data_IF_093638933298
#
_entry.id   IF_093638933298
#
_cell.length_a   1.000
_cell.length_b   1.000
_cell.length_c   1.000
_cell.angle_alpha   90.00
_cell.angle_beta   90.00
_cell.angle_gamma   90.00
#
_symmetry.space_group_name_H-M   'P 1'
#
loop_
_entity.id
_entity.type
_entity.pdbx_description
1 polymer ?
#
# COMPACT_ATOMS: atom_id res chain seq x y z
N UNK A 1 6.29 -41.59 -22.38
CA UNK A 1 5.18 -40.84 -22.27
C UNK A 1 5.56 -40.24 -20.88
N UNK A 2 5.50 -39.05 -20.80
CA UNK A 2 5.98 -38.31 -19.72
C UNK A 2 4.48 -38.06 -19.00
N UNK A 3 4.84 -38.10 -17.77
CA UNK A 3 3.31 -37.96 -17.00
C UNK A 3 3.40 -36.71 -16.36
N UNK A 4 2.67 -35.60 -16.80
CA UNK A 4 3.11 -33.91 -16.68
C UNK A 4 1.81 -34.00 -15.50
N UNK A 5 2.14 -33.50 -14.05
CA UNK A 5 1.24 -33.25 -13.01
C UNK A 5 1.15 -32.21 -13.18
N UNK A 6 -0.47 -31.69 -12.97
CA UNK A 6 -1.08 -30.54 -12.95
C UNK A 6 -0.20 -29.53 -11.37
N UNK A 7 0.17 -28.14 -11.97
CA UNK A 7 0.83 -26.81 -11.12
C UNK A 7 -0.45 -27.34 -9.56
N UNK A 8 -1.22 -27.60 -9.77
CA UNK A 8 -2.43 -27.42 -8.58
C UNK A 8 -2.15 -28.22 -7.76
N UNK A 9 -1.67 -29.41 -8.09
CA UNK A 9 -1.30 -30.50 -6.90
C UNK A 9 -0.27 -29.91 -6.06
N UNK A 10 0.85 -29.19 -6.54
CA UNK A 10 1.75 -28.61 -5.54
C UNK A 10 1.40 -27.64 -5.18
N UNK A 11 0.57 -26.91 -5.08
CA UNK A 11 0.63 -25.88 -3.81
C UNK A 11 -0.44 -26.79 -2.78
N UNK A 12 -1.41 -28.01 -2.97
CA UNK A 12 -2.16 -28.64 -2.05
C UNK A 12 -1.27 -29.50 -1.34
N UNK A 13 -0.37 -30.36 -1.89
CA UNK A 13 1.19 -30.68 -0.58
C UNK A 13 1.74 -29.67 -0.25
N UNK A 14 1.75 -28.36 -0.73
CA UNK A 14 2.47 -27.88 0.61
C UNK A 14 1.90 -27.32 1.81
N UNK A 15 0.21 -27.41 1.65
CA UNK A 15 -0.80 -27.27 2.82
C UNK A 15 -1.00 -28.19 3.34
N UNK A 16 -0.65 -29.21 3.09
CA UNK A 16 -0.98 -31.09 4.02
C UNK A 16 0.35 -31.19 4.82
N UNK A 17 1.34 -30.52 4.58
CA UNK A 17 2.34 -30.77 5.57
C UNK A 17 1.94 -30.27 7.15
N UNK A 18 2.44 -31.21 8.05
CA UNK A 18 2.08 -30.70 9.14
C UNK A 18 3.20 -29.30 9.60
N UNK A 19 2.77 -28.59 9.80
CA UNK A 19 3.42 -27.51 10.33
C UNK A 19 4.83 -28.22 11.77
N UNK A 20 5.38 -27.54 11.68
CA UNK A 20 6.44 -28.13 12.57
C UNK A 20 6.34 -27.01 13.90
N UNK A 21 6.35 -27.31 15.02
CA UNK A 21 6.47 -26.51 16.66
C UNK A 21 6.99 -25.00 16.22
N UNK A 22 8.25 -24.76 15.38
CA UNK A 22 9.07 -23.93 15.31
C UNK A 22 8.43 -23.13 14.15
N UNK A 23 8.31 -23.37 13.01
CA UNK A 23 7.14 -22.87 12.18
C UNK A 23 5.81 -21.90 12.55
N UNK A 24 5.17 -22.87 14.01
CA UNK A 24 3.72 -22.45 14.82
C UNK A 24 4.20 -21.35 15.71
N UNK A 25 5.29 -21.36 15.90
CA UNK A 25 6.26 -20.82 17.51
C UNK A 25 6.49 -18.92 16.46
N UNK A 26 7.30 -19.42 14.86
CA UNK A 26 8.20 -18.13 13.93
C UNK A 26 6.29 -17.48 13.34
N UNK A 27 5.32 -18.24 13.09
CA UNK A 27 4.31 -17.62 13.03
C UNK A 27 3.29 -16.55 14.16
N UNK A 28 2.85 -17.22 15.49
CA UNK A 28 2.80 -16.52 16.63
C UNK A 28 3.29 -15.06 16.76
N UNK A 29 4.74 -14.96 17.13
CA UNK A 29 5.87 -14.54 17.72
C UNK A 29 5.70 -13.23 16.45
N UNK A 30 5.47 -13.79 14.70
CA UNK A 30 5.69 -12.24 13.95
C UNK A 30 4.37 -11.69 14.08
N UNK A 31 3.18 -12.55 14.03
CA UNK A 31 1.78 -12.16 14.61
C UNK A 31 1.80 -11.12 15.89
N UNK A 32 2.47 -10.94 16.75
CA UNK A 32 2.35 -10.50 18.07
C UNK A 32 3.54 -9.09 17.98
N UNK A 33 4.39 -9.40 17.01
CA UNK A 33 5.56 -8.40 16.65
C UNK A 33 4.71 -7.20 15.60
N UNK A 34 3.78 -7.64 14.65
CA UNK A 34 2.88 -6.95 13.83
C UNK A 34 2.04 -6.01 14.47
N UNK A 35 1.55 -6.47 15.33
CA UNK A 35 0.18 -5.46 16.40
C UNK A 35 1.18 -4.68 17.15
N UNK A 36 1.92 -5.19 17.83
CA UNK A 36 3.27 -3.98 18.29
C UNK A 36 3.46 -3.01 17.65
N UNK A 37 4.33 -3.09 16.33
CA UNK A 37 4.52 -2.14 15.20
C UNK A 37 3.25 -1.07 14.65
N UNK A 38 2.01 -1.82 14.83
CA UNK A 38 1.14 -0.95 14.43
C UNK A 38 0.80 -0.39 15.87
N UNK A 39 0.66 -0.63 17.20
CA UNK A 39 0.28 0.02 17.91
C UNK A 39 1.23 1.38 18.19
N UNK A 40 2.97 1.04 18.32
CA UNK A 40 3.59 2.00 18.53
C UNK A 40 4.53 2.41 17.57
N UNK A 41 4.98 1.79 16.47
CA UNK A 41 5.49 2.34 15.48
C UNK A 41 6.44 1.28 15.29
N UNK A 42 7.58 1.73 14.25
CA UNK A 42 8.26 0.68 13.43
C UNK A 42 10.03 0.69 14.57
N UNK A 43 10.33 -0.11 15.03
CA UNK A 43 11.38 -0.41 15.78
C UNK A 43 12.82 -0.89 15.06
N UNK A 44 13.51 0.14 14.60
CA UNK A 44 14.72 -1.18 14.15
C UNK A 44 15.88 -1.64 15.00
N UNK A 45 15.50 -1.51 16.48
CA UNK A 45 16.00 -2.10 17.63
C UNK A 45 15.04 -2.70 18.15
N UNK A 46 15.67 -4.52 18.72
CA UNK A 46 15.34 -5.40 19.76
C UNK A 46 16.21 -5.66 20.45
N UNK A 47 15.25 -5.27 21.95
CA UNK A 47 16.07 -5.49 23.12
C UNK A 47 15.62 -6.96 24.11
N UNK A 48 15.98 -7.47 24.96
CA UNK A 48 15.43 -8.70 25.76
C UNK A 48 14.29 -8.52 26.34
N UNK A 49 13.89 -7.08 26.92
CA UNK A 49 12.70 -7.26 27.35
C UNK A 49 11.30 -6.98 25.85
N UNK A 50 11.78 -6.68 25.25
CA UNK A 50 10.81 -6.61 24.05
C UNK A 50 10.62 -8.05 23.64
N UNK A 51 12.02 -8.69 23.67
CA UNK A 51 11.77 -10.22 23.34
C UNK A 51 10.86 -11.39 23.90
N UNK A 52 10.76 -10.75 25.20
CA UNK A 52 10.64 -11.11 26.18
C UNK A 52 8.84 -10.94 26.32
N UNK A 53 8.79 -9.64 26.11
CA UNK A 53 7.47 -9.34 25.70
C UNK A 53 6.18 -10.00 24.71
N UNK A 54 7.31 -10.35 23.42
CA UNK A 54 6.67 -10.75 22.20
C UNK A 54 6.36 -12.27 22.41
N UNK A 55 6.90 -12.66 23.54
CA UNK A 55 6.92 -14.60 23.16
C UNK A 55 6.20 -14.26 24.10
N UNK A 56 6.04 -13.99 24.94
CA UNK A 56 4.80 -14.09 26.60
C UNK A 56 3.34 -13.81 25.82
N UNK A 57 3.24 -12.72 24.54
CA UNK A 57 2.52 -12.71 24.09
C UNK A 57 1.82 -13.51 23.13
N UNK A 58 2.83 -13.96 22.47
CA UNK A 58 2.60 -15.26 21.22
C UNK A 58 2.44 -16.88 21.97
N UNK A 59 2.75 -16.57 23.27
CA UNK A 59 2.69 -18.16 23.75
C UNK A 59 3.50 -18.93 23.63
N UNK A 60 4.95 -18.53 23.53
CA UNK A 60 6.25 -19.14 22.92
C UNK A 60 7.15 -18.36 23.94
N UNK A 61 7.77 -19.62 24.36
CA UNK A 61 9.09 -19.48 24.96
C UNK A 61 10.11 -18.80 24.73
N UNK A 62 11.29 -17.60 25.60
CA UNK A 62 11.83 -17.27 24.78
C UNK A 62 13.35 -18.03 24.17
N UNK A 63 13.59 -19.52 24.72
CA UNK A 63 14.10 -20.46 24.34
C UNK A 63 13.63 -20.73 23.00
N UNK A 64 12.26 -20.89 22.81
CA UNK A 64 12.25 -21.38 21.34
C UNK A 64 11.98 -20.16 20.20
N UNK A 65 11.83 -18.87 20.70
CA UNK A 65 12.72 -17.38 19.99
C UNK A 65 14.04 -17.74 19.46
N UNK A 66 14.52 -18.13 20.64
CA UNK A 66 16.20 -18.03 20.21
C UNK A 66 16.51 -19.11 19.52
N UNK A 67 15.61 -20.56 19.20
CA UNK A 67 15.76 -21.66 17.91
C UNK A 67 15.04 -21.11 16.53
N UNK A 68 13.95 -20.42 16.41
CA UNK A 68 13.75 -19.73 15.57
C UNK A 68 14.53 -18.54 14.90
N UNK A 69 14.89 -17.41 15.81
CA UNK A 69 15.98 -16.73 15.60
C UNK A 69 17.53 -16.87 16.20
N UNK A 70 18.59 -17.04 15.40
CA UNK A 70 19.39 -17.03 16.19
C UNK A 70 20.25 -16.01 16.50
N UNK A 71 19.62 -14.78 16.11
CA UNK A 71 19.73 -13.06 15.89
C UNK A 71 19.53 -12.44 16.32
N UNK A 72 18.79 -11.49 17.00
CA UNK A 72 18.18 -10.09 16.39
C UNK A 72 18.04 -9.91 15.38
N UNK A 73 18.96 -9.83 14.58
CA UNK A 73 18.99 -9.22 13.12
C UNK A 73 18.00 -10.39 12.04
N UNK A 74 18.34 -11.21 12.22
CA UNK A 74 17.39 -12.38 11.52
C UNK A 74 15.67 -12.36 12.07
N UNK A 75 15.92 -11.90 13.02
CA UNK A 75 14.02 -11.67 13.61
C UNK A 75 13.27 -10.62 13.12
N UNK A 76 14.53 -9.24 13.01
CA UNK A 76 14.00 -8.25 12.23
C UNK A 76 14.26 -8.11 10.75
N UNK A 77 14.77 -9.27 10.32
CA UNK A 77 14.56 -9.45 8.41
C UNK A 77 13.44 -10.22 8.52
N UNK A 78 12.89 -10.92 9.23
CA UNK A 78 11.55 -11.92 8.82
C UNK A 78 10.21 -10.91 9.74
N UNK A 79 10.55 -9.88 10.41
CA UNK A 79 9.49 -8.96 10.36
C UNK A 79 9.50 -7.86 9.49
N UNK A 80 10.64 -7.93 8.80
CA UNK A 80 10.26 -6.49 7.77
C UNK A 80 9.73 -7.30 6.68
N UNK A 81 9.90 -8.26 6.27
CA UNK A 81 9.79 -9.53 5.18
C UNK A 81 8.29 -9.47 5.72
N UNK A 82 7.72 -9.70 6.58
CA UNK A 82 6.19 -9.81 6.81
C UNK A 82 5.44 -8.71 6.84
N UNK A 83 5.87 -7.35 7.48
CA UNK A 83 5.11 -5.83 7.30
C UNK A 83 5.14 -6.08 5.84
N UNK A 84 5.85 -6.15 4.31
CA UNK A 84 6.17 -5.86 3.33
C UNK A 84 4.77 -7.03 2.46
N UNK A 85 4.57 -7.88 2.70
CA UNK A 85 4.36 -9.29 2.69
C UNK A 85 2.68 -8.37 2.67
N UNK A 86 2.53 -7.69 3.80
CA UNK A 86 1.14 -8.06 4.48
C UNK A 86 0.48 -6.14 3.64
N UNK A 87 1.40 -5.55 3.50
CA UNK A 87 0.87 -4.41 2.97
C UNK A 87 0.88 -4.20 1.15
N UNK A 88 1.13 -5.70 0.44
CA UNK A 88 1.17 -6.23 -0.71
C UNK A 88 -0.52 -6.49 -0.91
N UNK A 89 -0.88 -6.93 0.32
CA UNK A 89 -2.71 -7.02 0.16
C UNK A 89 -3.79 -6.34 0.63
N UNK A 90 -2.80 -5.32 1.20
CA UNK A 90 -3.77 -3.98 2.23
C UNK A 90 -3.77 -2.29 1.24
N UNK A 91 -3.02 -2.46 0.34
CA UNK A 91 -2.42 -1.07 -0.12
C UNK A 91 -3.07 -0.13 -1.10
N UNK A 92 -3.54 -0.90 -1.74
CA UNK A 92 -5.04 -0.88 -2.71
C UNK A 92 -6.15 -1.00 -2.35
N UNK A 93 -6.98 0.60 -1.36
CA UNK A 93 -7.72 0.59 -0.43
C UNK A 93 -9.30 0.59 -1.44
N UNK A 94 -9.62 -0.66 -1.19
CA UNK A 94 -10.45 -1.39 -2.07
C UNK A 94 -11.86 -0.92 -1.94
N UNK A 95 -12.04 -0.01 -0.97
CA UNK A 95 -13.04 1.12 -0.71
C UNK A 95 -13.48 1.82 -1.72
N UNK A 96 -11.99 2.81 -1.99
CA UNK A 96 -12.03 4.10 -2.72
C UNK A 96 -12.58 3.74 -4.35
N UNK A 97 -11.71 2.03 -4.08
CA UNK A 97 -12.09 1.86 -5.98
C UNK A 97 -13.30 1.44 -6.01
N UNK A 98 -14.29 0.81 -5.17
CA UNK A 98 -15.74 0.72 -5.38
C UNK A 98 -16.53 1.92 -5.36
N UNK A 99 -15.91 2.91 -4.40
CA UNK A 99 -16.93 4.20 -4.39
C UNK A 99 -16.46 4.42 -5.90
N UNK A 100 -15.03 4.61 -6.12
CA UNK A 100 -15.34 5.64 -7.51
C UNK A 100 -16.19 4.81 -8.52
N UNK A 101 -16.45 3.66 -8.65
CA UNK A 101 -17.04 2.91 -9.62
C UNK A 101 -18.55 2.97 -9.66
N UNK A 102 -19.38 3.10 -7.79
CA UNK A 102 -20.51 3.38 -7.54
C UNK A 102 -20.78 4.35 -8.28
N UNK A 103 -19.88 5.59 -8.13
CA UNK A 103 -20.47 7.02 -7.85
C UNK A 103 -20.42 7.21 -9.31
N UNK A 104 -19.32 6.70 -10.56
CA UNK A 104 -19.61 6.40 -11.98
C UNK A 104 -20.71 5.82 -12.55
N UNK A 105 -21.27 4.96 -12.05
CA UNK A 105 -22.45 4.18 -12.44
C UNK A 105 -23.68 5.43 -12.22
N UNK A 106 -23.86 6.13 -11.64
CA UNK A 106 -24.67 7.04 -11.17
C UNK A 106 -24.40 7.88 -12.27
N UNK A 107 -23.40 8.56 -12.63
CA UNK A 107 -23.53 9.97 -13.45
C UNK A 107 -23.70 9.40 -15.25
N UNK A 108 -24.63 7.85 -15.77
CA UNK A 108 -24.01 7.85 -17.03
C UNK A 108 -24.10 8.39 -17.79
N UNK A 109 -25.68 9.61 -17.79
CA UNK A 109 -26.23 10.82 -18.36
C UNK A 109 -24.88 11.79 -18.69
N UNK A 110 -24.29 12.34 -17.90
CA UNK A 110 -23.17 13.09 -17.61
C UNK A 110 -22.10 12.66 -18.63
N UNK A 111 -21.83 11.75 -18.75
CA UNK A 111 -20.84 10.69 -19.47
C UNK A 111 -21.02 10.93 -21.11
N UNK A 112 -22.27 11.23 -21.47
CA UNK A 112 -22.53 11.48 -23.25
C UNK A 112 -22.09 12.85 -23.40
N UNK A 113 -21.95 13.56 -22.55
CA UNK A 113 -21.21 14.89 -23.53
C UNK A 113 -19.38 15.12 -23.08
N UNK A 114 -18.92 16.07 -23.60
CA UNK A 114 -17.72 16.25 -23.23
C UNK A 114 -17.35 16.95 -22.02
N UNK A 115 -18.19 17.62 -21.53
CA UNK A 115 -18.66 18.81 -20.38
C UNK A 115 -18.70 18.01 -19.35
N UNK A 116 -19.86 17.38 -19.59
CA UNK A 116 -20.26 16.01 -18.62
C UNK A 116 -19.13 15.46 -18.11
N UNK A 117 -18.18 14.40 -19.29
CA UNK A 117 -16.95 13.74 -18.53
C UNK A 117 -16.17 14.30 -18.06
N UNK A 118 -15.84 16.12 -18.40
CA UNK A 118 -14.69 17.06 -17.80
C UNK A 118 -15.53 16.83 -16.54
N UNK A 119 -16.76 17.40 -16.14
CA UNK A 119 -17.15 17.51 -14.55
C UNK A 119 -16.88 16.17 -13.93
N UNK A 120 -17.19 15.27 -14.21
CA UNK A 120 -17.09 13.91 -13.60
C UNK A 120 -15.83 13.40 -13.20
N UNK A 121 -14.88 13.63 -14.25
CA UNK A 121 -13.24 13.41 -13.37
C UNK A 121 -12.93 14.80 -12.73
N UNK A 122 -13.16 15.76 -12.92
CA UNK A 122 -12.73 16.92 -12.00
C UNK A 122 -13.40 16.41 -10.35
N UNK A 123 -14.99 16.01 -10.38
CA UNK A 123 -15.37 15.85 -8.73
C UNK A 123 -14.63 14.35 -8.17
N UNK A 124 -14.76 13.10 -9.29
CA UNK A 124 -14.33 12.06 -8.96
C UNK A 124 -12.64 12.31 -8.46
N UNK A 125 -11.73 13.41 -8.98
CA UNK A 125 -10.47 13.37 -8.61
C UNK A 125 -10.61 14.23 -7.41
N UNK A 126 -11.15 15.36 -7.22
CA UNK A 126 -11.74 16.15 -5.62
C UNK A 126 -12.14 15.64 -4.56
N UNK A 127 -12.92 14.32 -5.12
CA UNK A 127 -13.71 13.43 -3.67
C UNK A 127 -12.75 12.42 -3.31
N UNK A 128 -12.61 11.59 -4.41
CA UNK A 128 -11.78 10.40 -4.14
C UNK A 128 -10.46 10.89 -3.97
N UNK A 129 -9.38 11.54 -4.33
CA UNK A 129 -8.27 11.69 -3.92
C UNK A 129 -8.26 11.89 -2.58
N UNK A 130 -8.81 13.25 -2.25
CA UNK A 130 -9.24 13.46 -1.13
C UNK A 130 -9.22 12.30 0.36
N UNK A 131 -10.60 11.40 -0.23
CA UNK A 131 -10.85 10.38 0.87
C UNK A 131 -9.89 9.33 0.92
N UNK A 132 -9.09 8.88 -0.06
CA UNK A 132 -7.77 7.94 -0.36
C UNK A 132 -7.19 8.34 0.73
N UNK A 133 -6.33 10.08 0.52
CA UNK A 133 -5.43 10.43 1.11
C UNK A 133 -5.80 10.38 2.68
N UNK A 134 -6.90 10.76 3.06
CA UNK A 134 -7.29 10.38 4.94
C UNK A 134 -7.24 8.98 4.90
N UNK A 135 -7.57 7.97 4.02
CA UNK A 135 -7.60 6.78 4.80
C UNK A 135 -6.26 6.04 4.64
N UNK A 136 -5.76 6.32 3.60
CA UNK A 136 -3.89 5.77 3.85
C UNK A 136 -3.70 6.40 4.84
N UNK A 137 -3.04 7.42 4.84
CA UNK A 137 -2.32 8.43 5.91
C UNK A 137 -2.88 8.17 7.03
N UNK A 138 -3.94 7.89 7.43
CA UNK A 138 -4.36 7.37 8.67
C UNK A 138 -4.14 6.03 9.11
N UNK A 139 -3.88 5.04 8.62
CA UNK A 139 -3.12 3.90 8.44
C UNK A 139 -2.43 3.43 8.95
N UNK A 140 -2.23 2.48 10.12
CA UNK A 140 -1.17 2.18 11.21
C UNK A 140 -0.47 1.21 9.74
N UNK A 141 -1.06 0.25 9.61
CA UNK A 141 -0.24 -0.80 8.22
C UNK A 141 0.71 0.59 6.66
N UNK A 142 0.20 1.39 6.77
CA UNK A 142 0.70 2.17 5.77
C UNK A 142 1.97 3.26 6.35
N UNK A 143 1.67 3.63 7.60
CA UNK A 143 2.76 4.58 8.05
C UNK A 143 3.87 3.20 8.37
N UNK A 144 3.56 2.20 9.04
CA UNK A 144 4.54 1.03 9.12
C UNK A 144 5.33 0.75 8.03
N UNK A 145 4.55 0.56 6.42
CA UNK A 145 5.38 0.15 5.56
C UNK A 145 6.21 1.08 4.68
N UNK A 146 5.74 2.27 5.07
CA UNK A 146 6.52 4.26 4.22
C UNK A 146 8.10 3.98 5.44
N UNK A 147 7.28 3.72 6.93
CA UNK A 147 8.93 3.43 7.78
C UNK A 147 9.78 2.43 7.28
N UNK A 148 9.27 1.61 7.40
CA UNK A 148 10.08 0.01 6.56
C UNK A 148 10.98 0.94 5.32
N UNK A 149 10.55 0.96 3.99
CA UNK A 149 10.70 1.46 2.84
C UNK A 149 11.69 2.81 2.53
N UNK A 150 11.68 3.51 3.93
CA UNK A 150 12.85 4.87 3.98
C UNK A 150 13.54 4.18 4.92
N UNK A 151 13.48 3.32 5.91
CA UNK A 151 14.46 2.47 7.04
C UNK A 151 15.37 1.86 5.99
N UNK A 152 14.76 1.11 5.34
CA UNK A 152 15.85 0.05 4.52
C UNK A 152 16.89 1.05 3.49
N UNK A 153 16.42 1.81 3.24
CA UNK A 153 17.16 2.89 2.21
C UNK A 153 18.84 2.97 2.94
N UNK A 154 18.53 3.17 4.26
CA UNK A 154 20.18 3.40 5.43
C UNK A 154 20.49 1.90 5.68
N UNK A 155 19.76 0.54 5.98
CA UNK A 155 20.11 -0.27 6.25
C UNK A 155 21.31 -0.81 5.65
N UNK A 156 21.89 -1.30 6.67
CA UNK A 156 23.82 -2.15 5.75
C UNK A 156 23.75 -3.04 4.98
N UNK A 157 24.11 -2.69 3.98
CA UNK A 157 24.51 -4.22 2.56
C UNK A 157 24.51 -5.29 3.23
N UNK A 158 23.77 -6.62 2.86
CA UNK A 158 23.86 -7.73 3.28
C UNK A 158 22.11 -8.88 2.43
N UNK A 159 22.39 -10.12 3.13
CA UNK A 159 21.43 -10.62 3.05
C UNK A 159 20.35 -10.88 3.65
N UNK A 160 20.07 -10.23 4.78
CA UNK A 160 18.81 -9.06 5.09
C UNK A 160 18.37 -8.53 4.44
N UNK A 161 19.49 -7.49 3.91
CA UNK A 161 18.50 -6.30 3.30
C UNK A 161 17.77 -7.05 2.13
N UNK A 162 18.91 -7.57 0.90
CA UNK A 162 18.42 -8.16 -0.18
C UNK A 162 16.83 -8.87 0.40
N UNK A 163 17.36 -9.66 1.23
CA UNK A 163 15.60 -10.39 1.41
C UNK A 163 14.26 -9.18 1.62
N UNK A 164 14.41 -8.28 2.33
CA UNK A 164 13.78 -7.21 2.69
C UNK A 164 12.99 -6.24 0.93
N UNK A 165 14.22 -6.18 0.44
CA UNK A 165 14.21 -5.31 -0.48
C UNK A 165 13.32 -6.17 -1.76
N UNK A 166 13.85 -7.82 -1.66
CA UNK A 166 12.57 -8.51 -2.54
C UNK A 166 11.20 -8.51 -1.84
N UNK A 167 10.73 -8.48 -0.79
CA UNK A 167 9.45 -8.32 0.15
C UNK A 167 9.02 -6.95 -0.63
N UNK A 168 9.64 -6.12 -0.90
CA UNK A 168 9.36 -4.61 -0.60
C UNK A 168 9.22 -4.21 -2.06
N UNK A 169 9.53 -4.85 -3.02
CA UNK A 169 9.73 -5.03 -4.42
C UNK A 169 8.25 -5.75 -4.83
N UNK A 170 7.99 -7.03 -4.22
CA UNK A 170 6.83 -8.04 -4.71
C UNK A 170 5.76 -7.25 -4.05
N UNK A 171 5.66 -6.21 -3.21
CA UNK A 171 4.89 -5.41 -2.67
C UNK A 171 4.20 -4.28 -3.70
N UNK A 172 5.55 -3.54 -3.95
CA UNK A 172 5.35 -2.17 -5.08
C UNK A 172 4.93 -2.93 -6.46
N UNK A 173 5.32 -3.70 -6.81
CA UNK A 173 4.84 -4.31 -8.38
C UNK A 173 3.11 -4.89 -8.31
N UNK A 174 2.63 -5.48 -7.21
CA UNK A 174 1.11 -5.98 -7.17
C UNK A 174 0.59 -5.11 -7.22
N UNK A 175 0.52 -3.70 -6.05
CA UNK A 175 0.18 -2.77 -5.85
C UNK A 175 0.05 -1.89 -7.20
N UNK A 176 1.32 -1.64 -8.10
CA UNK A 176 1.29 -1.15 -9.01
C UNK A 176 -0.04 -2.24 -10.41
N UNK A 177 0.37 -2.95 -10.62
CA UNK A 177 -0.82 -4.09 -11.33
C UNK A 177 -1.80 -3.69 -11.13
N UNK A 178 -2.40 -4.05 -9.57
CA UNK A 178 -3.91 -3.29 -8.63
C UNK A 178 -4.46 -2.20 -9.77
N UNK A 179 -3.58 -1.00 -9.62
CA UNK A 179 -3.99 0.28 -9.64
C UNK A 179 -3.95 0.71 -11.70
N UNK A 180 -2.79 0.00 -12.24
CA UNK A 180 -2.60 -0.08 -13.67
C UNK A 180 -3.92 -0.38 -14.01
N UNK A 181 -4.53 -1.79 -13.37
CA UNK A 181 -6.10 -2.01 -14.16
C UNK A 181 -7.11 -1.66 -13.86
N UNK A 182 -6.87 -0.94 -12.41
CA UNK A 182 -8.19 0.05 -11.89
C UNK A 182 -7.91 1.38 -12.92
N UNK A 183 -6.57 1.94 -13.40
CA UNK A 183 -7.22 3.41 -14.21
C UNK A 183 -7.20 2.91 -15.30
N UNK A 184 -6.90 1.85 -16.12
CA UNK A 184 -6.96 0.95 -17.57
C UNK A 184 -8.14 0.96 -17.85
N UNK A 185 -9.28 0.77 -16.82
CA UNK A 185 -10.63 0.27 -16.67
C UNK A 185 -11.57 2.08 -16.46
N UNK A 186 -11.35 2.69 -15.67
CA UNK A 186 -11.87 3.83 -15.23
C UNK A 186 -11.58 5.04 -16.26
N UNK A 187 -10.58 5.67 -16.99
CA UNK A 187 -9.82 6.92 -17.61
C UNK A 187 -11.19 6.38 -18.58
N UNK A 188 -11.10 5.47 -19.42
CA UNK A 188 -11.47 5.17 -20.46
C UNK A 188 -13.23 5.58 -20.47
N UNK A 189 -13.47 4.72 -19.45
CA UNK A 189 -15.32 5.44 -18.89
C UNK A 189 -15.52 6.73 -19.08
N UNK A 190 -14.34 7.18 -18.28
CA UNK A 190 -14.59 8.92 -18.10
C UNK A 190 -14.64 9.64 -19.57
N UNK A 191 -14.47 8.49 -20.63
CA UNK A 191 -13.81 9.23 -22.09
C UNK A 191 -12.57 9.62 -22.35
N UNK A 192 -11.01 9.54 -21.01
CA UNK A 192 -9.76 9.93 -20.75
C UNK A 192 -9.00 9.01 -21.55
N UNK A 193 -7.75 9.14 -21.52
CA UNK A 193 -6.72 8.30 -22.31
C UNK A 193 -5.56 8.83 -22.11
N UNK A 194 -4.24 8.11 -21.45
CA UNK A 194 -3.48 8.60 -21.01
C UNK A 194 -2.71 9.42 -23.15
N UNK A 195 -1.67 10.29 -22.71
CA UNK A 195 -1.27 10.92 -23.60
C UNK A 195 -0.28 9.76 -24.53
N UNK A 196 -0.40 9.88 -25.97
CA UNK A 196 0.36 9.23 -26.73
C UNK A 196 1.75 9.08 -26.35
N UNK A 197 2.75 9.74 -25.85
CA UNK A 197 4.05 9.68 -25.25
C UNK A 197 4.01 8.31 -24.73
N UNK A 198 3.01 7.82 -23.56
CA UNK A 198 3.16 7.04 -22.96
C UNK A 198 2.59 5.81 -23.50
N UNK A 199 2.46 5.32 -24.83
CA UNK A 199 2.17 4.46 -25.39
C UNK A 199 1.47 3.30 -24.87
N UNK A 200 0.46 3.76 -23.91
CA UNK A 200 -0.74 3.42 -23.32
C UNK A 200 0.08 2.42 -22.11
N UNK A 201 0.84 2.73 -21.55
CA UNK A 201 1.79 2.31 -20.12
C UNK A 201 1.51 2.82 -19.57
N UNK A 202 0.07 2.27 -18.13
CA UNK A 202 0.00 3.36 -16.89
C UNK A 202 0.42 3.14 -15.81
N UNK A 203 1.50 2.22 -15.85
CA UNK A 203 2.36 2.37 -14.60
C UNK A 203 3.60 3.55 -13.94
N UNK A 204 3.86 4.18 -15.05
CA UNK A 204 4.62 5.78 -14.71
C UNK A 204 3.14 6.28 -14.31
N UNK A 205 2.25 6.79 -14.62
CA UNK A 205 0.84 7.07 -13.82
C UNK A 205 0.41 6.77 -12.60
N UNK A 206 0.16 5.35 -12.66
CA UNK A 206 0.56 4.95 -11.18
C UNK A 206 1.34 5.38 -9.80
N UNK A 207 3.36 5.23 -10.45
CA UNK A 207 3.50 5.50 -9.87
C UNK A 207 3.89 6.80 -9.41
N UNK A 208 3.68 7.99 -10.23
CA UNK A 208 3.69 9.89 -10.12
C UNK A 208 2.10 9.79 -8.96
N UNK A 209 1.17 9.50 -9.39
CA UNK A 209 0.02 9.07 -8.49
C UNK A 209 0.12 8.57 -7.11
N UNK A 210 0.62 7.75 -7.24
CA UNK A 210 0.68 7.13 -5.73
C UNK A 210 2.09 8.13 -4.67
N UNK A 211 2.95 8.35 -5.79
CA UNK A 211 4.07 9.75 -5.12
C UNK A 211 3.41 10.39 -3.78
N UNK A 212 2.58 11.03 -5.37
CA UNK A 212 1.51 11.92 -4.41
C UNK A 212 1.54 11.69 -3.04
N UNK A 213 0.62 10.94 -3.08
CA UNK A 213 -0.42 10.86 -1.65
C UNK A 213 0.72 10.52 -0.47
N UNK A 214 1.94 9.53 -1.13
CA UNK A 214 2.78 9.29 0.15
C UNK A 214 3.46 10.53 0.24
N UNK A 215 3.97 11.36 -0.24
CA UNK A 215 4.87 12.16 0.00
C UNK A 215 3.94 13.42 0.85
N UNK A 216 2.61 13.79 0.58
CA UNK A 216 2.44 14.39 0.86
C UNK A 216 1.48 13.80 2.71
N UNK A 217 1.49 12.33 3.08
CA UNK A 217 0.89 11.40 3.91
C UNK A 217 2.47 12.25 4.91
N UNK A 218 3.69 12.11 4.25
CA UNK A 218 4.82 12.13 5.14
C UNK A 218 5.01 13.65 5.71
N UNK A 219 4.72 14.30 4.60
CA UNK A 219 4.75 15.95 5.21
C UNK A 219 3.27 16.45 6.64
N UNK A 220 2.30 15.41 6.50
CA UNK A 220 1.18 15.28 7.21
C UNK A 220 1.85 14.86 8.43
N UNK A 221 2.88 14.21 8.18
CA UNK A 221 3.17 13.83 9.75
C UNK A 221 3.87 14.27 10.16
N UNK A 222 4.77 15.74 9.52
CA UNK A 222 5.64 16.82 10.57
C UNK A 222 4.48 17.97 10.71
N UNK A 223 4.46 18.21 9.25
CA UNK A 223 3.44 19.89 9.37
C UNK A 223 2.38 19.55 8.84
N UNK A 224 1.25 19.19 9.49
CA UNK A 224 0.14 18.76 8.96
C UNK A 224 -0.90 19.99 8.38
N UNK A 225 -0.75 21.18 9.08
CA UNK A 225 -1.42 22.21 8.69
C UNK A 225 -1.20 22.70 7.37
N UNK A 226 0.53 22.67 6.81
CA UNK A 226 0.46 22.41 4.93
C UNK A 226 -0.39 21.39 3.89
N UNK A 227 -0.63 20.60 4.25
CA UNK A 227 -1.08 19.32 3.69
C UNK A 227 -2.74 19.61 4.12
N UNK A 228 -3.17 19.96 5.27
CA UNK A 228 -4.86 20.17 5.63
C UNK A 228 -5.29 21.21 4.88
N UNK A 229 -4.94 22.57 4.23
CA UNK A 229 -4.88 23.39 3.90
C UNK A 229 -5.94 23.78 2.65
N UNK A 230 -7.05 24.16 2.63
CA UNK A 230 -8.38 24.02 2.04
C UNK A 230 -8.11 25.50 0.45
N UNK A 231 -8.40 25.33 -0.39
CA UNK A 231 -8.26 26.22 -1.50
C UNK A 231 -9.88 26.47 -2.18
N UNK A 232 -10.50 27.49 -2.34
CA UNK A 232 -12.11 28.00 -3.06
C UNK A 232 -11.59 28.01 -4.06
N UNK A 233 -11.93 27.34 -5.10
CA UNK A 233 -11.73 27.82 -6.98
C UNK A 233 -13.28 28.01 -7.27
N UNK A 234 -13.23 29.05 -8.21
CA UNK A 234 -14.83 29.58 -9.02
C UNK A 234 -15.09 28.22 -9.93
N UNK A 235 -16.38 27.79 -9.41
CA UNK A 235 -17.14 26.67 -10.33
C UNK A 235 -18.15 27.49 -11.06
N UNK A 236 -19.03 26.59 -11.96
CA UNK A 236 -20.47 27.12 -12.17
C UNK A 236 -21.87 26.70 -11.40
N UNK A 237 -21.41 26.20 -10.59
CA UNK A 237 -22.21 26.00 -9.54
C UNK A 237 -22.32 27.03 -7.72
N UNK A 238 -20.95 27.62 -7.80
CA UNK A 238 -20.40 28.30 -6.94
C UNK A 238 -19.19 27.83 -6.49
N UNK A 239 -18.49 28.31 -5.64
CA UNK A 239 -17.14 28.14 -5.69
C UNK A 239 -16.53 26.79 -4.71
N UNK A 240 -16.11 25.77 -5.36
CA UNK A 240 -15.67 24.63 -4.99
C UNK A 240 -14.14 24.23 -4.32
N UNK A 241 -14.54 23.43 -3.10
CA UNK A 241 -13.70 23.60 -1.76
C UNK A 241 -12.38 22.40 -2.30
N UNK A 242 -11.34 22.42 -2.23
CA UNK A 242 -9.80 21.52 -2.38
C UNK A 242 -8.92 21.67 -1.64
N UNK A 243 -8.84 20.50 -1.55
CA UNK A 243 -7.63 19.88 -0.94
C UNK A 243 -6.34 20.02 -1.24
N UNK A 244 -5.11 20.00 -0.80
CA UNK A 244 -4.06 19.90 -1.41
C UNK A 244 -4.07 18.60 -1.82
N UNK A 245 -4.42 17.57 -1.43
CA UNK A 245 -4.33 15.98 -2.52
C UNK A 245 -4.82 15.99 -3.73
N UNK A 246 -5.95 16.34 -3.56
CA UNK A 246 -7.06 16.52 -4.86
C UNK A 246 -6.43 17.65 -5.59
N UNK A 247 -6.04 18.82 -5.55
CA UNK A 247 -4.87 19.57 -6.39
C UNK A 247 -3.54 19.00 -6.74
N UNK A 248 -2.80 18.32 -6.14
CA UNK A 248 -1.71 17.79 -6.72
C UNK A 248 -2.23 16.45 -7.55
N UNK A 249 -2.94 15.85 -6.90
CA UNK A 249 -3.58 14.77 -8.32
C UNK A 249 -3.96 15.11 -9.55
N UNK A 250 -4.68 16.02 -9.36
CA UNK A 250 -5.43 16.76 -10.98
C UNK A 250 -4.10 17.10 -11.58
N UNK A 251 -3.28 17.87 -11.07
CA UNK A 251 -1.90 18.38 -11.72
C UNK A 251 -1.08 16.91 -12.57
N UNK A 252 -0.91 16.02 -11.24
CA UNK A 252 -0.75 14.66 -11.96
C UNK A 252 -1.23 14.14 -13.46
N UNK A 253 -2.98 13.65 -12.92
CA UNK A 253 -3.93 13.14 -13.98
C UNK A 253 -3.89 14.67 -15.40
N UNK A 254 -3.49 16.00 -15.27
CA UNK A 254 -3.46 16.98 -16.42
C UNK A 254 -1.65 16.55 -16.85
N UNK A 255 -0.58 15.91 -16.38
CA UNK A 255 0.70 15.58 -16.98
C UNK A 255 0.79 14.52 -17.76
N UNK A 256 -0.55 12.92 -17.57
CA UNK A 256 -0.67 12.18 -18.33
C UNK A 256 -1.53 12.12 -19.39
#
# INVERSE_FOLDING_TARGET
MGVTVPVEDWNREAELRPRSVLDDARTKVLHSAIRHVEAIGLSVGIDDELIEKLSADAGVTVKQFGKVWPSPAAFLTDLFCELANQARIDRADTETLLTTWQYLSMRVDDLRSAEGRRRVLIDVIRTAAEYNFDVVTSSSKWRSYAALSTTIMSWPEGEGRTRVLDALRASELAFVETMESFYRNVLPTIGYRLKPAFHNDYQPFVVAAASVIEGLGVVRATVPALVEARFEFPADGGAEDWSVAALAFIGVTDAF
#
